data_IF_560830002664
#
_entry.id   IF_560830002664
#
_cell.length_a   1.000
_cell.length_b   1.000
_cell.length_c   1.000
_cell.angle_alpha   90.00
_cell.angle_beta   90.00
_cell.angle_gamma   90.00
#
_symmetry.space_group_name_H-M   'P 1'
#
loop_
_entity.id
_entity.type
_entity.pdbx_description
1 polymer ?
#
# COMPACT_ATOMS: atom_id res chain seq x y z
N UNK A 1 -4.23 3.45 9.42
CA UNK A 1 -5.69 4.21 9.77
C UNK A 1 -6.23 3.63 10.90
N UNK A 2 -7.16 4.25 10.79
CA UNK A 2 -8.68 3.78 11.95
C UNK A 2 -9.94 4.19 11.87
N UNK A 3 -10.69 3.95 12.11
CA UNK A 3 -12.34 4.18 12.30
C UNK A 3 -13.28 4.27 12.90
N UNK A 4 -13.99 4.38 13.30
CA UNK A 4 -15.18 3.89 14.41
C UNK A 4 -16.63 4.22 13.93
N UNK A 5 -17.53 3.44 14.81
CA UNK A 5 -18.44 3.68 15.06
C UNK A 5 -19.26 3.30 16.30
N UNK A 6 -20.03 3.98 17.06
CA UNK A 6 -20.53 2.74 17.88
C UNK A 6 -19.67 2.19 19.10
N UNK A 7 -19.83 0.82 18.92
CA UNK A 7 -19.57 0.03 19.72
C UNK A 7 -18.42 -1.12 18.47
N UNK A 8 -18.13 -0.65 17.46
CA UNK A 8 -17.27 -1.06 15.56
C UNK A 8 -16.07 -0.20 15.96
N UNK A 9 -15.18 -1.08 15.89
CA UNK A 9 -14.00 -0.47 15.35
C UNK A 9 -13.45 -1.03 14.01
N UNK A 10 -12.40 -0.48 13.01
CA UNK A 10 -11.66 -0.98 12.01
C UNK A 10 -10.58 -0.33 12.12
N UNK A 11 -9.23 -1.17 11.92
CA UNK A 11 -8.33 -0.71 11.47
C UNK A 11 -7.74 -1.23 10.10
N UNK A 12 -7.25 -0.83 9.15
CA UNK A 12 -6.66 -0.40 8.21
C UNK A 12 -5.72 0.20 6.98
N UNK A 13 -5.61 -0.26 6.04
CA UNK A 13 -4.78 0.60 5.28
C UNK A 13 -5.50 1.68 4.02
N UNK A 14 -4.62 2.52 3.98
CA UNK A 14 -5.17 4.08 2.90
C UNK A 14 -4.14 4.50 2.28
N UNK A 15 -4.15 5.30 1.31
CA UNK A 15 -2.91 5.45 0.81
C UNK A 15 -1.74 5.99 0.88
N UNK A 16 -2.10 6.93 2.07
CA UNK A 16 -1.18 7.59 2.60
C UNK A 16 0.00 6.54 3.59
N UNK A 17 -0.63 5.61 4.13
CA UNK A 17 -0.39 4.55 5.19
C UNK A 17 0.51 3.76 4.22
N UNK A 18 0.31 2.95 3.16
CA UNK A 18 0.56 2.35 1.72
C UNK A 18 1.87 3.06 1.89
N UNK A 19 2.07 4.41 1.53
CA UNK A 19 2.90 5.19 0.80
C UNK A 19 4.26 4.71 1.69
N UNK A 20 3.68 5.41 3.04
CA UNK A 20 4.78 5.18 4.39
C UNK A 20 5.19 3.89 4.25
N UNK A 21 4.85 2.77 3.92
CA UNK A 21 5.14 1.54 3.55
C UNK A 21 6.19 1.35 2.82
N UNK A 22 5.94 1.68 1.43
CA UNK A 22 6.50 1.92 0.62
C UNK A 22 8.05 2.62 0.58
N UNK A 23 7.64 3.52 1.69
CA UNK A 23 9.03 4.00 1.19
C UNK A 23 10.05 3.72 2.62
N UNK A 24 9.44 2.94 3.41
CA UNK A 24 10.41 2.14 4.15
C UNK A 24 10.98 0.60 3.80
N UNK A 25 10.30 0.00 2.74
CA UNK A 25 10.68 -1.12 2.00
C UNK A 25 11.47 -0.20 1.29
N UNK A 26 11.89 1.00 0.26
CA UNK A 26 13.32 0.90 -0.09
C UNK A 26 14.39 1.88 0.58
N UNK A 27 13.90 2.19 2.06
CA UNK A 27 14.76 2.90 2.80
C UNK A 27 15.52 1.48 3.53
N UNK A 28 14.80 0.25 3.21
CA UNK A 28 15.36 -0.86 4.32
C UNK A 28 16.07 -1.90 3.07
N UNK A 29 15.89 -1.59 1.51
CA UNK A 29 16.68 -2.46 0.64
C UNK A 29 15.98 -3.80 0.33
N UNK A 30 14.54 -3.89 1.09
CA UNK A 30 14.03 -5.43 0.54
C UNK A 30 13.49 -5.61 -0.74
N UNK A 31 13.38 -6.17 -1.38
CA UNK A 31 12.94 -6.59 -2.72
C UNK A 31 11.92 -6.31 -2.88
N UNK A 32 10.59 -6.10 -2.39
CA UNK A 32 9.24 -5.61 -2.77
C UNK A 32 8.52 -5.24 -1.99
N UNK A 33 7.12 -5.02 -2.20
CA UNK A 33 6.13 -5.31 -1.60
C UNK A 33 5.15 -6.14 -2.18
N UNK A 34 3.83 -6.97 -1.12
CA UNK A 34 3.09 -8.15 -1.12
C UNK A 34 1.90 -7.98 -0.85
N UNK A 35 0.88 -7.89 -1.57
CA UNK A 35 -0.36 -7.30 -1.31
C UNK A 35 -1.37 -8.63 -0.97
N UNK A 36 -2.26 -8.54 0.17
CA UNK A 36 -3.01 -9.58 0.42
C UNK A 36 -4.88 -8.92 0.21
N UNK A 37 -5.17 -8.95 -0.43
CA UNK A 37 -4.72 -9.48 -1.87
C UNK A 37 -6.00 -8.22 -3.14
N UNK A 38 -5.59 -9.41 -4.57
CA UNK A 38 -5.71 -8.24 -5.39
C UNK A 38 -7.62 -7.35 -4.97
N UNK A 39 -8.23 -8.29 -5.42
CA UNK A 39 -9.94 -8.43 -5.50
C UNK A 39 -10.70 -7.54 -4.00
N UNK A 40 -9.69 -7.30 -2.68
CA UNK A 40 -9.93 -6.60 -1.72
C UNK A 40 -9.66 -5.01 -2.11
N UNK A 41 -9.31 -4.98 -2.86
CA UNK A 41 -8.74 -3.26 -3.45
C UNK A 41 -10.33 -3.11 -4.27
N UNK A 42 -10.30 -1.08 -3.94
CA UNK A 42 -11.52 -0.90 -4.61
C UNK A 42 -11.49 -0.57 -6.42
N UNK A 43 -11.37 -1.94 -7.31
CA UNK A 43 -11.05 -1.98 -8.36
C UNK A 43 -12.38 -1.34 -9.31
N UNK A 44 -13.33 -0.94 -8.72
CA UNK A 44 -14.84 -0.58 -9.06
C UNK A 44 -14.75 1.01 -8.72
N UNK A 45 -13.60 1.51 -8.23
CA UNK A 45 -13.94 3.08 -7.68
C UNK A 45 -15.27 3.84 -6.92
N UNK A 46 -15.64 2.95 -6.00
CA UNK A 46 -16.60 3.06 -5.40
C UNK A 46 -16.34 4.15 -4.16
N UNK A 47 -15.08 4.13 -4.06
CA UNK A 47 -14.26 5.20 -2.58
C UNK A 47 -14.23 6.49 -3.48
N UNK A 48 -13.99 6.73 -4.85
CA UNK A 48 -13.73 7.86 -5.42
C UNK A 48 -12.69 8.01 -5.72
N UNK A 49 -11.71 7.10 -5.26
CA UNK A 49 -9.60 7.52 -5.47
C UNK A 49 -9.61 7.16 -6.99
N UNK A 50 -10.19 6.93 -7.60
CA UNK A 50 -9.42 5.74 -9.07
C UNK A 50 -9.83 4.58 -8.51
N UNK A 51 -9.92 3.78 -9.88
CA UNK A 51 -9.93 2.23 -10.11
C UNK A 51 -8.56 2.25 -9.52
N UNK A 52 -8.24 0.61 -8.52
CA UNK A 52 -6.97 0.07 -7.52
C UNK A 52 -6.70 1.28 -7.27
N UNK A 53 -7.09 1.79 -5.84
CA UNK A 53 -6.48 3.10 -5.53
C UNK A 53 -5.07 2.98 -4.59
N UNK A 54 -5.37 1.51 -4.05
CA UNK A 54 -4.13 1.17 -2.96
C UNK A 54 -2.79 0.52 -4.14
N UNK A 55 -3.51 -0.80 -5.54
CA UNK A 55 -2.16 -1.06 -6.20
C UNK A 55 -1.76 0.20 -6.55
N UNK A 56 -2.26 1.50 -6.92
CA UNK A 56 -1.49 2.41 -7.70
C UNK A 56 -0.27 2.93 -7.42
N UNK A 57 -0.80 3.42 -5.65
CA UNK A 57 -0.07 3.72 -4.65
C UNK A 57 1.51 2.35 -4.86
N UNK A 58 1.42 1.29 -4.13
CA UNK A 58 2.51 0.60 -4.29
C UNK A 58 3.18 0.36 -5.46
N UNK A 59 2.27 -0.10 -7.06
CA UNK A 59 2.82 0.51 -8.40
C UNK A 59 3.87 1.68 -8.73
N UNK A 60 3.29 2.77 -8.48
CA UNK A 60 4.21 3.90 -8.47
C UNK A 60 4.71 4.14 -7.47
N UNK A 61 5.04 3.54 -6.51
CA UNK A 61 6.67 3.57 -5.52
C UNK A 61 7.32 2.85 -5.54
N UNK A 62 7.02 1.72 -6.38
CA UNK A 62 8.00 0.56 -6.60
C UNK A 62 8.12 0.63 -7.98
N UNK A 63 7.62 0.30 -8.72
CA UNK A 63 7.97 0.31 -10.43
C UNK A 63 9.58 1.07 -11.28
N UNK A 64 9.90 2.05 -10.68
CA UNK A 64 11.52 2.27 -10.41
C UNK A 64 12.37 2.15 -9.53
N UNK A 65 12.00 1.35 -8.51
CA UNK A 65 13.01 1.30 -7.29
C UNK A 65 14.18 -0.14 -7.84
N UNK A 66 15.23 0.30 -7.36
CA UNK A 66 16.37 -0.88 -8.28
C UNK A 66 16.62 -1.23 -6.61
N UNK A 67 16.68 -2.59 -6.37
CA UNK A 67 17.00 -2.88 -5.33
C UNK A 67 18.53 -3.10 -5.01
N UNK A 68 18.86 -2.27 -3.84
CA UNK A 68 20.38 -2.33 -3.49
C UNK A 68 21.02 -3.72 -2.98
N UNK A 69 22.59 -3.82 -3.79
CA UNK A 69 23.21 -5.21 -3.32
C UNK A 69 23.13 -5.50 -1.82
N UNK A 70 22.71 -6.97 -1.60
CA UNK A 70 22.66 -7.57 -0.26
C UNK A 70 24.53 -6.95 0.20
N UNK A 71 24.42 -5.82 1.30
CA UNK A 71 25.27 -6.26 2.31
C UNK A 71 26.21 -7.47 2.25
N UNK A 72 26.92 -8.10 2.28
CA UNK A 72 27.88 -9.46 3.01
C UNK A 72 27.98 -9.52 4.14
#
# INVERSE_FOLDING_TARGET
PYTYKDDQWVGYEDPDSLKLKVDHVKEKGYLGSMTWAIDQDDWHNWCGLGANPMMNVIYNGMKDYVVPEATP
#
